data_IF_776331529883
#
_entry.id   IF_776331529883
#
_cell.length_a   1.000
_cell.length_b   1.000
_cell.length_c   1.000
_cell.angle_alpha   90.00
_cell.angle_beta   90.00
_cell.angle_gamma   90.00
#
_symmetry.space_group_name_H-M   'P 1'
#
loop_
_entity.id
_entity.type
_entity.pdbx_description
1 polymer ?
#
# COMPACT_ATOMS: atom_id res chain seq x y z
N UNK A 1 3.83 -27.38 -9.18
CA UNK A 1 4.32 -26.51 -9.23
C UNK A 1 4.18 -25.28 -8.27
N UNK A 2 5.23 -24.23 -7.88
CA UNK A 2 5.27 -23.46 -6.61
C UNK A 2 3.86 -22.60 -7.16
N UNK A 3 3.79 -21.69 -5.79
CA UNK A 3 3.39 -20.41 -5.79
C UNK A 3 3.51 -19.14 -6.20
N UNK A 4 2.67 -18.27 -7.04
CA UNK A 4 3.38 -16.81 -7.78
C UNK A 4 2.41 -16.07 -7.04
N UNK A 5 3.21 -15.00 -6.66
CA UNK A 5 3.01 -13.57 -6.19
C UNK A 5 3.24 -12.98 -7.46
N UNK A 6 2.54 -11.70 -7.85
CA UNK A 6 2.41 -10.73 -8.41
C UNK A 6 2.82 -9.75 -7.31
N UNK A 7 3.95 -8.71 -7.38
CA UNK A 7 3.54 -7.06 -6.99
C UNK A 7 3.97 -6.12 -7.39
N UNK A 8 3.34 -5.41 -7.25
CA UNK A 8 3.00 -4.05 -8.02
C UNK A 8 4.28 -2.59 -6.84
N UNK A 9 4.90 -2.16 -7.28
CA UNK A 9 5.77 -1.18 -6.80
C UNK A 9 7.11 -1.45 -5.89
N UNK A 10 7.56 -2.66 -6.39
CA UNK A 10 8.43 -3.78 -5.69
C UNK A 10 10.17 -2.79 -6.09
N UNK A 11 10.14 -1.81 -6.29
CA UNK A 11 11.67 -1.01 -6.75
C UNK A 11 12.29 -1.03 -4.96
N UNK A 12 11.59 -0.60 -4.25
CA UNK A 12 12.14 -0.35 -3.17
C UNK A 12 11.04 -0.46 -2.32
N UNK A 13 11.87 -0.61 -0.78
CA UNK A 13 10.66 -0.45 0.65
C UNK A 13 10.14 -1.83 0.75
N UNK A 14 8.73 -1.46 1.21
CA UNK A 14 7.46 -2.73 1.54
C UNK A 14 7.67 -3.71 0.27
N UNK A 15 7.97 -3.25 -0.64
CA UNK A 15 7.37 -4.18 -2.04
C UNK A 15 8.74 -4.88 -2.57
N UNK A 16 9.74 -4.13 -1.74
CA UNK A 16 11.43 -5.09 -2.39
C UNK A 16 11.54 -5.96 -1.21
N UNK A 17 11.45 -6.00 0.07
CA UNK A 17 11.19 -6.55 1.27
C UNK A 17 10.23 -7.73 0.68
N UNK A 18 9.06 -8.14 0.30
CA UNK A 18 8.13 -8.57 0.09
C UNK A 18 8.39 -9.25 -1.08
N UNK A 19 9.00 -8.80 -2.40
CA UNK A 19 9.32 -9.62 -2.98
C UNK A 19 10.52 -10.79 -2.90
N UNK A 20 11.75 -10.37 -2.07
CA UNK A 20 12.60 -10.65 -1.18
C UNK A 20 12.15 -12.08 -0.24
N UNK A 21 11.24 -11.72 0.57
CA UNK A 21 10.90 -12.65 1.40
C UNK A 21 9.79 -13.92 0.55
N UNK A 22 9.09 -13.82 -0.31
CA UNK A 22 8.25 -14.30 -0.87
C UNK A 22 9.33 -15.48 -1.60
N UNK A 23 9.81 -14.70 -2.47
CA UNK A 23 11.03 -15.71 -3.31
C UNK A 23 12.02 -16.49 -2.06
N UNK A 24 12.42 -15.83 -0.90
CA UNK A 24 12.85 -16.96 0.09
C UNK A 24 12.55 -17.82 0.45
N UNK A 25 10.61 -17.70 0.84
CA UNK A 25 9.91 -19.11 0.86
C UNK A 25 9.75 -19.89 -0.53
N UNK A 26 10.64 -19.73 -1.25
CA UNK A 26 10.15 -20.41 -2.39
C UNK A 26 9.38 -20.38 -3.61
N UNK A 27 8.56 -19.13 -3.53
CA UNK A 27 7.57 -18.46 -4.72
C UNK A 27 8.11 -18.03 -5.39
N UNK A 28 7.36 -18.28 -7.11
CA UNK A 28 7.46 -17.27 -8.12
C UNK A 28 6.98 -15.71 -7.59
N UNK A 29 7.72 -15.30 -7.98
CA UNK A 29 8.02 -13.77 -7.46
C UNK A 29 7.74 -12.95 -9.21
N UNK A 30 7.14 -12.07 -9.56
CA UNK A 30 6.60 -10.97 -10.50
C UNK A 30 6.74 -9.93 -9.85
N UNK A 31 7.81 -9.34 -9.70
CA UNK A 31 8.04 -8.02 -9.15
C UNK A 31 7.78 -7.07 -10.22
N UNK A 32 7.10 -5.77 -9.84
CA UNK A 32 6.95 -4.86 -10.93
C UNK A 32 6.79 -3.23 -10.37
N UNK A 33 7.63 -2.65 -11.53
CA UNK A 33 7.93 -0.95 -10.90
C UNK A 33 8.11 -0.63 -12.54
N UNK A 34 7.96 0.73 -12.38
CA UNK A 34 8.36 1.62 -13.49
C UNK A 34 9.69 1.88 -14.31
N UNK A 35 10.53 1.47 -13.58
CA UNK A 35 12.31 1.68 -14.27
C UNK A 35 12.82 -0.04 -13.53
N UNK A 36 12.85 -1.38 -14.26
CA UNK A 36 13.51 -2.29 -13.81
C UNK A 36 14.92 -2.13 -13.30
N UNK A 37 15.95 -1.14 -14.33
CA UNK A 37 17.08 -1.10 -13.79
C UNK A 37 17.06 -0.55 -12.27
N UNK A 38 16.30 0.34 -11.70
CA UNK A 38 16.36 0.70 -10.27
C UNK A 38 16.62 -0.50 -8.96
N UNK A 39 15.89 -1.51 -9.74
CA UNK A 39 16.25 -3.06 -8.49
C UNK A 39 17.04 -4.41 -8.99
N UNK A 40 18.44 -3.70 -9.36
CA UNK A 40 19.47 -4.96 -9.93
C UNK A 40 19.35 -6.09 -9.04
N UNK A 41 19.22 -5.84 -7.83
CA UNK A 41 19.46 -7.14 -6.53
C UNK A 41 17.64 -7.87 -6.78
N UNK A 42 17.22 -7.77 -7.12
CA UNK A 42 15.35 -8.33 -7.59
C UNK A 42 15.88 -9.15 -8.98
N UNK A 43 16.49 -8.50 -10.28
CA UNK A 43 16.76 -9.49 -11.65
C UNK A 43 17.86 -10.46 -10.96
N UNK A 44 18.64 -10.19 -9.71
CA UNK A 44 19.46 -11.21 -10.02
C UNK A 44 19.42 -12.42 -8.77
N UNK A 45 17.83 -12.35 -8.23
CA UNK A 45 17.37 -13.18 -7.36
C UNK A 45 16.54 -14.35 -7.96
N UNK A 46 16.93 -15.40 -7.44
CA UNK A 46 16.39 -17.06 -8.07
C UNK A 46 14.87 -16.91 -7.79
N UNK A 47 14.22 -16.90 -8.84
CA UNK A 47 12.83 -17.09 -8.66
C UNK A 47 12.17 -15.58 -8.75
N UNK A 48 12.80 -14.52 -9.11
CA UNK A 48 11.70 -13.51 -8.67
C UNK A 48 12.15 -12.89 -10.75
N UNK A 49 11.00 -12.29 -11.06
CA UNK A 49 11.44 -12.01 -12.37
C UNK A 49 10.55 -10.41 -11.99
N UNK A 50 11.26 -9.08 -13.06
CA UNK A 50 11.47 -8.12 -12.81
C UNK A 50 10.77 -7.53 -14.06
N UNK A 51 9.62 -7.12 -14.29
CA UNK A 51 8.14 -6.66 -15.21
C UNK A 51 8.31 -4.58 -15.09
N UNK A 52 8.49 -3.95 -16.49
CA UNK A 52 8.00 -2.39 -16.51
C UNK A 52 6.70 -2.97 -15.95
N UNK A 53 6.49 -1.85 -15.06
CA UNK A 53 4.91 -1.77 -14.84
C UNK A 53 4.41 0.01 -14.29
N UNK A 54 3.90 0.82 -15.05
CA UNK A 54 3.32 1.89 -14.38
C UNK A 54 1.69 2.09 -14.13
N UNK A 55 1.32 1.64 -12.68
CA UNK A 55 0.32 1.32 -12.43
C UNK A 55 -0.99 2.36 -12.88
N UNK A 56 -0.69 3.29 -13.25
CA UNK A 56 -1.59 4.84 -13.79
C UNK A 56 -1.57 4.41 -15.13
N UNK A 57 -1.43 3.87 -16.12
CA UNK A 57 -1.28 3.40 -16.86
C UNK A 57 -2.21 1.87 -18.07
N UNK A 58 -3.45 2.18 -17.95
CA UNK A 58 -4.50 1.14 -18.35
C UNK A 58 -4.26 0.21 -19.05
N UNK A 59 -3.87 0.75 -20.68
CA UNK A 59 -3.11 -0.33 -21.22
C UNK A 59 -2.00 -0.99 -21.07
N UNK A 60 -0.82 -0.62 -20.10
CA UNK A 60 0.37 -1.69 -19.89
C UNK A 60 0.03 -2.49 -18.88
N UNK A 61 -1.18 -1.89 -17.96
CA UNK A 61 -1.74 -2.68 -17.18
C UNK A 61 -1.91 -4.10 -17.61
N UNK A 62 -2.74 -3.79 -18.65
CA UNK A 62 -3.20 -5.11 -19.27
C UNK A 62 -2.39 -6.04 -20.06
N UNK A 63 -1.36 -5.51 -20.97
CA UNK A 63 -0.42 -6.23 -21.71
C UNK A 63 0.34 -6.84 -20.66
N UNK A 64 0.64 -6.25 -19.46
CA UNK A 64 1.67 -6.85 -18.48
C UNK A 64 0.72 -8.22 -17.86
N UNK A 65 -0.62 -8.06 -17.29
CA UNK A 65 -1.04 -9.04 -16.80
C UNK A 65 -0.88 -10.28 -17.57
N UNK A 66 -1.77 -10.17 -18.86
CA UNK A 66 -1.55 -11.35 -19.63
C UNK A 66 -0.49 -11.39 -20.28
N UNK A 67 0.89 -10.60 -20.29
CA UNK A 67 1.75 -11.18 -20.18
C UNK A 67 2.21 -12.34 -19.50
N UNK A 68 2.24 -11.88 -17.91
CA UNK A 68 2.15 -12.82 -16.79
C UNK A 68 1.12 -13.90 -16.73
N UNK A 69 0.16 -13.82 -16.71
CA UNK A 69 -0.42 -14.80 -16.96
C UNK A 69 -0.90 -16.17 -18.72
N UNK A 70 0.01 -15.55 -18.83
CA UNK A 70 0.37 -16.69 -20.48
C UNK A 70 1.66 -17.48 -19.66
N UNK A 71 2.21 -17.59 -18.67
CA UNK A 71 3.25 -18.35 -18.16
C UNK A 71 2.85 -18.72 -16.98
N UNK A 72 2.59 -18.06 -15.98
CA UNK A 72 2.08 -18.09 -14.29
C UNK A 72 0.65 -18.46 -14.29
N UNK A 73 0.59 -19.37 -13.27
CA UNK A 73 -0.81 -19.27 -12.29
C UNK A 73 -0.76 -18.03 -11.30
N UNK A 74 -0.90 -16.86 -11.10
CA UNK A 74 -0.83 -16.26 -10.04
C UNK A 74 -1.80 -16.53 -8.79
N UNK A 75 -1.48 -16.96 -7.78
CA UNK A 75 -2.01 -17.33 -6.57
C UNK A 75 -2.23 -16.14 -5.42
N UNK A 76 -1.23 -14.97 -5.76
CA UNK A 76 -1.68 -13.64 -4.64
C UNK A 76 -1.21 -12.54 -5.78
N UNK A 77 -2.20 -11.39 -5.76
CA UNK A 77 -1.93 -10.13 -6.22
C UNK A 77 -1.50 -8.94 -4.78
N UNK A 78 -0.47 -8.54 -5.35
CA UNK A 78 0.13 -7.68 -4.02
C UNK A 78 -0.30 -6.18 -4.65
N UNK A 79 -0.96 -5.46 -4.32
CA UNK A 79 -1.02 -4.10 -4.84
C UNK A 79 -0.46 -3.32 -3.24
N UNK A 80 1.12 -2.66 -4.09
CA UNK A 80 2.31 -2.38 -3.27
C UNK A 80 2.08 -0.92 -3.24
N UNK A 81 2.29 -0.59 -4.91
CA UNK A 81 2.52 0.55 -5.84
C UNK A 81 1.63 1.81 -5.26
N UNK A 82 2.55 2.82 -5.04
CA UNK A 82 2.27 3.90 -3.99
C UNK A 82 3.31 5.46 -3.82
N UNK A 83 2.91 5.91 -3.22
CA UNK A 83 3.43 7.11 -2.27
C UNK A 83 2.74 7.89 -1.77
N UNK A 84 3.04 9.45 -1.28
CA UNK A 84 2.79 10.11 0.04
C UNK A 84 2.30 11.63 -0.84
N UNK A 85 1.69 12.55 -0.80
CA UNK A 85 1.21 13.32 -0.68
C UNK A 85 0.93 14.17 0.88
N UNK A 86 1.58 14.62 1.24
CA UNK A 86 2.01 16.01 2.25
C UNK A 86 2.05 17.17 1.89
N UNK A 87 1.46 18.06 2.87
CA UNK A 87 1.44 19.63 2.58
C UNK A 87 0.20 20.64 2.88
N UNK A 88 0.00 21.49 2.71
CA UNK A 88 -1.59 22.20 2.48
C UNK A 88 -2.23 22.03 1.68
N UNK A 89 -3.13 21.53 1.69
CA UNK A 89 -4.10 21.48 0.50
C UNK A 89 -3.82 22.36 -0.55
N UNK A 90 -4.45 23.79 0.01
CA UNK A 90 -4.89 24.68 -0.91
C UNK A 90 -3.20 24.77 -1.69
N UNK A 91 -1.94 24.19 -1.48
CA UNK A 91 -0.98 24.18 -2.25
C UNK A 91 -0.89 23.46 -3.15
N UNK A 92 -1.88 22.20 -3.32
CA UNK A 92 -1.87 21.51 -4.33
C UNK A 92 -1.93 21.37 -5.71
N UNK A 93 -1.54 21.27 -6.52
CA UNK A 93 -1.76 21.84 -7.76
C UNK A 93 -3.10 20.03 -8.43
N UNK A 94 -3.51 20.47 -9.34
CA UNK A 94 -4.82 19.53 -9.90
C UNK A 94 -4.22 18.15 -10.29
N UNK A 95 -3.05 18.33 -10.99
CA UNK A 95 -1.64 17.43 -11.27
C UNK A 95 -1.05 16.54 -10.25
N UNK A 96 -0.98 17.06 -9.04
CA UNK A 96 -0.53 16.30 -7.94
C UNK A 96 -1.99 15.32 -7.20
N UNK A 97 -3.21 16.36 -7.49
CA UNK A 97 -4.72 15.76 -7.23
C UNK A 97 -4.84 14.35 -7.91
N UNK A 98 -4.62 14.40 -9.09
CA UNK A 98 -4.41 13.70 -10.33
C UNK A 98 -3.84 12.56 -10.03
N UNK A 99 -2.58 12.63 -9.94
CA UNK A 99 -1.31 11.72 -10.04
C UNK A 99 -1.80 10.86 -8.61
N UNK A 100 -1.94 11.59 -7.29
CA UNK A 100 -2.33 10.94 -6.24
C UNK A 100 -3.21 9.53 -6.34
N UNK A 101 -4.19 10.33 -6.94
CA UNK A 101 -5.78 9.34 -6.50
C UNK A 101 -5.38 8.52 -8.06
N UNK A 102 -4.70 8.93 -9.16
CA UNK A 102 -4.62 7.51 -10.16
C UNK A 102 -3.46 6.53 -9.25
N UNK A 103 -2.31 6.84 -8.73
CA UNK A 103 -1.66 6.10 -8.44
C UNK A 103 -1.80 4.93 -7.10
N UNK A 104 -2.67 5.85 -5.77
CA UNK A 104 -2.76 5.19 -5.04
C UNK A 104 -4.22 4.47 -5.07
N UNK A 105 -5.05 4.87 -5.59
CA UNK A 105 -6.61 4.17 -5.66
C UNK A 105 -6.64 3.73 -6.98
N UNK A 106 -6.82 4.76 -8.03
CA UNK A 106 -6.87 4.09 -9.17
C UNK A 106 -6.29 2.57 -9.79
N UNK A 107 -5.26 2.83 -9.50
CA UNK A 107 -4.39 1.96 -10.00
C UNK A 107 -4.28 0.51 -9.62
N UNK A 108 -4.37 0.72 -7.80
CA UNK A 108 -4.54 -0.77 -7.33
C UNK A 108 -6.13 -0.95 -7.54
N UNK A 109 -6.99 -0.53 -8.04
CA UNK A 109 -8.52 -1.05 -8.40
C UNK A 109 -8.31 -1.75 -9.75
N UNK A 110 -7.84 -0.99 -10.62
CA UNK A 110 -7.26 -1.16 -12.42
C UNK A 110 -6.83 -2.69 -12.29
N UNK A 111 -5.44 -2.62 -11.47
CA UNK A 111 -4.49 -4.26 -11.55
C UNK A 111 -5.43 -5.11 -10.84
N UNK A 112 -6.30 -5.00 -9.42
CA UNK A 112 -7.01 -6.09 -8.97
C UNK A 112 -8.11 -6.35 -10.10
N UNK A 113 -9.11 -5.63 -10.79
CA UNK A 113 -9.76 -6.01 -12.02
C UNK A 113 -9.31 -6.79 -13.03
N UNK A 114 -8.12 -6.30 -13.53
CA UNK A 114 -7.44 -7.46 -14.66
C UNK A 114 -7.03 -8.85 -14.07
N UNK A 115 -6.63 -8.81 -13.01
CA UNK A 115 -6.17 -10.16 -12.26
C UNK A 115 -7.95 -10.83 -12.05
N UNK A 116 -9.14 -10.05 -11.89
CA UNK A 116 -10.10 -10.96 -11.50
C UNK A 116 -10.53 -11.99 -12.01
N UNK A 117 -10.58 -11.98 -13.88
CA UNK A 117 -10.88 -12.67 -14.81
C UNK A 117 -10.40 -14.17 -14.15
N UNK A 118 -8.96 -14.34 -13.78
CA UNK A 118 -8.47 -15.43 -13.91
C UNK A 118 -8.29 -15.93 -12.55
N UNK A 119 -8.17 -15.18 -11.16
CA UNK A 119 -8.51 -15.35 -10.28
C UNK A 119 -10.07 -16.45 -9.99
N UNK A 120 -11.12 -15.58 -10.32
CA UNK A 120 -12.73 -16.48 -10.86
C UNK A 120 -12.47 -17.60 -11.26
N UNK A 121 -11.84 -17.80 -12.51
CA UNK A 121 -11.81 -18.72 -13.39
C UNK A 121 -11.32 -20.07 -12.48
N UNK A 122 -10.32 -19.72 -11.26
CA UNK A 122 -9.53 -20.65 -10.89
C UNK A 122 -10.50 -21.07 -9.59
N UNK A 123 -11.27 -20.90 -9.32
CA UNK A 123 -11.73 -20.11 -7.93
C UNK A 123 -11.29 -20.32 -7.02
N UNK A 124 -10.22 -19.44 -6.79
CA UNK A 124 -8.93 -19.49 -5.50
C UNK A 124 -7.97 -18.05 -5.68
N UNK A 125 -7.43 -17.83 -4.77
CA UNK A 125 -6.30 -16.41 -4.56
C UNK A 125 -6.90 -15.44 -3.82
N UNK A 126 -5.77 -14.50 -3.50
CA UNK A 126 -5.56 -13.53 -2.70
C UNK A 126 -4.96 -12.23 -3.34
N UNK A 127 -5.90 -11.42 -3.00
CA UNK A 127 -5.89 -9.91 -3.53
C UNK A 127 -5.24 -9.67 -2.24
N UNK A 128 -4.11 -8.54 -1.89
CA UNK A 128 -3.89 -7.91 -0.99
C UNK A 128 -2.91 -6.64 -1.41
N UNK A 129 -3.82 -5.92 -0.61
CA UNK A 129 -3.94 -4.04 -0.82
C UNK A 129 -2.97 -3.33 0.34
N UNK A 130 -1.85 -3.05 -0.12
CA UNK A 130 -1.36 -2.03 1.01
C UNK A 130 -1.93 -0.77 0.99
N UNK A 131 -2.87 -0.62 2.07
CA UNK A 131 -3.23 0.55 2.74
C UNK A 131 -2.19 1.61 3.90
N UNK A 132 -2.71 1.60 4.49
CA UNK A 132 -2.10 2.59 6.00
C UNK A 132 -2.84 2.83 7.19
N UNK A 133 -1.95 3.07 8.44
CA UNK A 133 -2.52 3.44 9.44
C UNK A 133 -3.61 4.74 9.00
N UNK A 134 -2.96 4.98 8.31
CA UNK A 134 -3.76 6.57 7.13
C UNK A 134 -5.40 6.30 6.77
N UNK A 135 -4.94 5.22 6.71
CA UNK A 135 -7.01 4.49 5.96
C UNK A 135 -7.68 3.97 7.21
N UNK A 136 -7.23 4.44 8.84
CA UNK A 136 -7.98 4.17 10.01
C UNK A 136 -7.78 5.75 11.39
N UNK A 137 -6.96 6.16 10.88
CA UNK A 137 -6.85 7.68 11.61
C UNK A 137 -6.30 8.65 10.71
N UNK A 138 -6.50 9.89 10.80
CA UNK A 138 -6.17 10.96 10.25
C UNK A 138 -4.84 11.92 10.79
N UNK A 139 -4.20 12.73 10.31
CA UNK A 139 -3.21 13.28 10.81
C UNK A 139 -3.17 14.75 9.88
N UNK A 140 -2.49 16.00 10.32
CA UNK A 140 -2.49 17.24 9.70
C UNK A 140 -1.95 16.88 8.63
N UNK A 141 -2.07 17.80 7.29
CA UNK A 141 -1.32 18.01 5.85
C UNK A 141 -0.97 16.60 5.58
N UNK A 142 -1.99 15.58 5.41
CA UNK A 142 -2.04 14.95 4.49
C UNK A 142 -3.97 14.45 4.05
N UNK A 143 -4.33 15.15 3.59
CA UNK A 143 -6.01 14.85 3.13
C UNK A 143 -6.06 14.11 2.09
N UNK A 144 -5.59 14.23 0.98
CA UNK A 144 -5.40 13.25 -0.41
C UNK A 144 -4.71 12.25 -0.02
N UNK A 145 -4.06 11.80 0.63
CA UNK A 145 -2.96 10.58 0.98
C UNK A 145 -4.04 10.05 1.90
N UNK A 146 -4.65 10.77 3.05
CA UNK A 146 -5.60 9.55 3.99
C UNK A 146 -7.07 9.41 3.09
N UNK A 147 -7.68 10.30 2.16
CA UNK A 147 -8.94 10.43 0.61
C UNK A 147 -8.55 8.93 0.09
N UNK A 148 -7.33 8.54 -0.38
CA UNK A 148 -7.08 8.02 -1.23
C UNK A 148 -7.24 6.02 -0.01
N UNK A 149 -6.50 6.05 0.69
CA UNK A 149 -5.98 5.07 1.59
C UNK A 149 -7.73 4.37 2.51
N UNK A 150 -8.44 5.64 3.04
CA UNK A 150 -9.88 5.23 3.42
C UNK A 150 -11.08 4.78 2.31
N UNK A 151 -10.40 5.39 1.22
CA UNK A 151 -11.09 4.59 0.18
C UNK A 151 -10.84 3.25 -0.25
N UNK A 152 -9.64 2.97 -0.10
CA UNK A 152 -8.92 1.43 -0.40
C UNK A 152 -9.70 0.67 0.75
N UNK A 153 -9.79 0.74 1.98
CA UNK A 153 -10.70 0.13 2.72
C UNK A 153 -11.85 0.19 2.99
N UNK A 154 -12.58 1.09 2.74
CA UNK A 154 -14.03 0.67 2.36
C UNK A 154 -14.12 -0.23 0.76
N UNK A 155 -13.31 0.23 -0.47
CA UNK A 155 -13.96 -0.55 -1.35
C UNK A 155 -13.21 -2.31 -0.82
N UNK A 156 -12.27 -2.29 -0.31
CA UNK A 156 -11.47 -3.49 -0.33
C UNK A 156 -12.48 -4.09 0.28
N UNK A 157 -13.18 -4.27 1.66
CA UNK A 157 -14.42 -4.61 2.74
C UNK A 157 -15.10 -4.59 1.26
N UNK A 158 -15.71 -4.43 0.41
CA UNK A 158 -17.27 -4.32 -0.22
C UNK A 158 -17.07 -5.46 -1.24
N UNK A 159 -15.83 -5.05 -1.51
CA UNK A 159 -14.59 -6.43 -3.01
C UNK A 159 -15.03 -7.51 -1.93
N UNK A 160 -14.68 -7.87 -0.96
CA UNK A 160 -14.51 -9.11 0.44
C UNK A 160 -15.99 -9.74 -0.22
N UNK A 161 -17.00 -9.36 0.18
CA UNK A 161 -18.43 -9.74 0.08
C UNK A 161 -18.47 -10.48 -1.02
N UNK A 162 -18.13 -9.69 -2.55
CA UNK A 162 -18.52 -9.68 -3.78
C UNK A 162 -17.85 -11.07 -3.87
N UNK A 163 -16.00 -11.38 -3.67
CA UNK A 163 -15.57 -12.28 -3.82
C UNK A 163 -15.58 -13.60 -3.20
N UNK A 164 -16.29 -13.82 -2.21
CA UNK A 164 -16.01 -14.56 -0.98
C UNK A 164 -16.70 -16.12 -1.77
N UNK A 165 -17.81 -16.09 -2.28
CA UNK A 165 -18.50 -17.46 -2.96
C UNK A 165 -18.06 -17.52 -3.91
N UNK A 166 -16.47 -16.63 -4.41
CA UNK A 166 -15.86 -16.95 -5.68
C UNK A 166 -14.32 -17.68 -5.20
N UNK A 167 -14.06 -18.10 -3.88
CA UNK A 167 -12.78 -18.57 -3.03
C UNK A 167 -12.31 -17.63 -2.87
N UNK A 168 -12.47 -16.50 -3.42
CA UNK A 168 -10.94 -15.26 -3.70
C UNK A 168 -11.14 -14.14 -1.96
N UNK A 169 -9.89 -14.20 -1.80
CA UNK A 169 -10.02 -13.45 -0.68
C UNK A 169 -9.40 -11.77 -1.11
N UNK A 170 -10.07 -10.93 -0.17
CA UNK A 170 -9.52 -9.69 -0.20
C UNK A 170 -9.30 -9.52 1.04
N UNK A 171 -7.92 -8.73 0.90
CA UNK A 171 -7.52 -8.31 2.25
C UNK A 171 -6.61 -6.86 2.52
N UNK A 172 -6.59 -6.40 3.32
CA UNK A 172 -6.20 -5.05 3.62
C UNK A 172 -4.74 -5.33 4.79
N UNK A 173 -3.08 -4.35 4.19
CA UNK A 173 -2.66 -4.69 5.46
C UNK A 173 -2.21 -3.06 5.54
N UNK A 174 -2.19 -2.63 6.56
CA UNK A 174 -2.18 -1.03 7.09
C UNK A 174 -0.95 -1.20 8.11
N UNK A 175 -0.37 -0.89 7.40
CA UNK A 175 1.27 -0.39 8.02
C UNK A 175 1.13 0.99 9.12
N UNK A 176 1.54 1.14 10.10
CA UNK A 176 2.39 2.26 10.62
C UNK A 176 3.25 3.15 9.82
N UNK A 177 4.59 3.60 10.66
CA UNK A 177 5.76 4.21 10.33
C UNK A 177 6.63 3.05 10.07
N UNK A 178 6.88 2.81 9.05
CA UNK A 178 8.10 2.22 7.94
C UNK A 178 9.29 3.09 8.49
N UNK A 179 10.42 2.11 8.82
CA UNK A 179 11.88 3.03 8.70
C UNK A 179 12.13 2.62 6.99
N UNK A 180 12.08 3.29 6.16
CA UNK A 180 12.14 3.07 4.69
C UNK A 180 12.88 4.20 4.49
N UNK A 181 13.08 4.60 3.19
CA UNK A 181 13.56 5.76 2.24
C UNK A 181 12.17 6.58 1.97
N UNK A 182 10.83 6.22 2.45
CA UNK A 182 9.72 6.58 1.78
C UNK A 182 9.67 8.33 1.69
N UNK A 183 9.61 9.05 3.21
CA UNK A 183 10.01 10.23 3.02
C UNK A 183 11.08 11.28 2.18
N UNK A 184 11.71 10.33 1.86
CA UNK A 184 13.03 10.70 0.72
C UNK A 184 12.53 10.49 -1.36
N UNK A 185 11.69 9.32 -0.59
CA UNK A 185 11.80 8.92 -2.39
C UNK A 185 10.27 8.99 -2.43
N UNK A 186 9.20 8.70 -1.96
CA UNK A 186 7.82 8.28 -1.85
C UNK A 186 7.15 8.99 -1.32
N UNK A 187 7.51 10.71 -0.98
CA UNK A 187 6.93 11.72 -0.49
C UNK A 187 6.68 12.65 -1.22
N UNK A 188 5.51 13.70 -1.54
CA UNK A 188 5.88 14.41 -2.95
C UNK A 188 5.32 15.55 -1.44
N UNK A 189 5.59 16.74 -1.13
CA UNK A 189 5.50 17.77 -0.49
C UNK A 189 4.34 18.96 -1.33
N UNK A 190 3.76 19.49 -1.08
CA UNK A 190 2.29 20.80 -1.55
C UNK A 190 3.61 22.36 -0.59
N UNK A 191 3.65 22.90 -1.06
CA UNK A 191 3.28 24.08 -0.07
C UNK A 191 3.01 25.56 -0.36
N UNK A 192 2.56 26.31 0.75
CA UNK A 192 1.90 27.12 0.40
C UNK A 192 2.30 28.09 1.65
N UNK A 193 2.25 29.56 1.40
CA UNK A 193 3.50 30.61 2.60
C UNK A 193 2.31 30.84 3.73
N UNK A 194 1.16 30.69 2.98
CA UNK A 194 0.13 30.94 4.58
C UNK A 194 0.16 30.05 5.57
N UNK A 195 0.76 28.89 4.95
CA UNK A 195 0.98 27.50 6.23
C UNK A 195 2.31 27.35 6.52
N UNK A 196 3.31 27.90 6.64
CA UNK A 196 4.48 27.40 6.70
C UNK A 196 4.88 27.37 8.23
N UNK A 197 4.59 28.46 8.87
CA UNK A 197 4.40 28.08 10.56
C UNK A 197 3.87 27.41 11.01
N UNK A 198 3.05 26.20 10.39
CA UNK A 198 1.97 25.36 10.93
C UNK A 198 2.58 24.02 10.58
N UNK A 199 3.16 24.24 9.27
CA UNK A 199 3.18 23.54 8.97
C UNK A 199 4.90 22.57 9.35
N UNK A 200 5.80 24.02 9.92
CA UNK A 200 6.74 23.51 10.58
C UNK A 200 6.38 22.96 11.66
N UNK A 201 6.09 23.32 12.23
CA UNK A 201 4.99 22.74 13.93
C UNK A 201 4.74 21.57 13.97
N UNK A 202 3.75 21.25 12.88
CA UNK A 202 3.06 19.57 12.52
C UNK A 202 4.82 18.60 12.72
N UNK A 203 5.40 19.40 11.78
CA UNK A 203 6.47 18.39 11.31
C UNK A 203 7.30 18.25 12.92
N UNK A 204 7.77 19.03 13.84
CA UNK A 204 8.19 19.23 15.20
C UNK A 204 7.58 18.17 16.11
N UNK A 205 6.01 17.76 15.76
CA UNK A 205 5.06 16.95 15.96
C UNK A 205 5.12 15.87 16.09
N UNK A 206 5.79 15.48 15.18
CA UNK A 206 5.82 13.84 14.84
C UNK A 206 7.21 13.42 15.53
N UNK A 207 8.28 14.10 15.39
CA UNK A 207 9.28 13.81 16.51
C UNK A 207 10.29 12.55 15.99
N UNK A 208 11.26 12.22 16.94
CA UNK A 208 11.64 10.80 16.16
C UNK A 208 10.95 9.80 17.41
N UNK A 209 9.86 9.53 16.06
CA UNK A 209 9.36 8.18 16.57
C UNK A 209 10.16 6.77 16.53
N UNK A 210 10.47 6.46 17.28
CA UNK A 210 11.44 4.80 17.77
C UNK A 210 10.24 3.83 17.54
N UNK A 211 9.05 4.06 17.25
CA UNK A 211 8.36 2.94 17.15
C UNK A 211 8.23 2.23 15.63
N UNK A 212 8.90 2.87 14.80
CA UNK A 212 8.48 2.91 13.86
C UNK A 212 9.13 1.24 13.26
N UNK A 213 8.40 0.27 12.59
CA UNK A 213 8.76 -1.06 11.60
C UNK A 213 9.83 -0.77 10.56
N UNK A 214 10.33 -1.79 10.64
CA UNK A 214 11.20 -2.51 9.73
C UNK A 214 10.34 -2.86 8.30
N UNK A 215 10.83 -2.70 6.90
CA UNK A 215 10.15 -3.43 5.77
C UNK A 215 9.87 -4.51 6.00
N UNK A 216 10.80 -5.59 6.47
CA UNK A 216 10.91 -7.06 7.00
C UNK A 216 10.14 -7.17 7.67
N UNK A 217 9.80 -6.51 8.88
CA UNK A 217 8.68 -6.73 10.17
C UNK A 217 7.46 -6.69 9.47
N UNK A 218 7.27 -5.74 7.93
CA UNK A 218 5.90 -5.30 7.41
C UNK A 218 5.71 -6.51 6.69
N UNK A 219 6.60 -7.03 5.77
CA UNK A 219 6.47 -7.99 4.87
C UNK A 219 6.06 -9.14 5.42
N UNK A 220 6.68 -9.13 6.65
CA UNK A 220 6.20 -11.07 7.23
C UNK A 220 4.39 -10.49 7.87
N UNK A 221 4.12 -9.49 7.60
CA UNK A 221 2.19 -9.32 8.32
C UNK A 221 1.84 -9.90 6.33
N UNK A 222 2.65 -8.99 5.17
CA UNK A 222 2.00 -9.22 4.10
C UNK A 222 1.86 -10.39 3.14
N UNK A 223 3.18 -11.67 4.26
CA UNK A 223 3.54 -12.88 4.06
C UNK A 223 1.95 -13.31 5.01
N UNK A 224 1.82 -13.09 6.21
CA UNK A 224 0.79 -13.71 7.02
C UNK A 224 -0.75 -13.95 6.16
N UNK A 225 -1.28 -12.42 5.90
CA UNK A 225 -2.32 -12.09 5.11
C UNK A 225 -2.65 -13.06 3.49
N UNK A 226 -1.45 -12.68 3.14
CA UNK A 226 -1.40 -14.18 1.76
C UNK A 226 -1.61 -15.39 1.77
N UNK A 227 -1.12 -15.91 3.07
CA UNK A 227 -0.97 -17.41 2.92
C UNK A 227 -1.45 -17.60 4.32
N UNK A 228 -2.60 -17.21 5.33
CA UNK A 228 -2.64 -17.82 6.62
C UNK A 228 -4.78 -18.47 6.01
N UNK A 229 -4.71 -18.27 5.12
CA UNK A 229 -6.07 -18.81 4.31
C UNK A 229 -7.81 -18.36 5.19
N UNK A 230 -7.45 -17.35 6.15
CA UNK A 230 -8.28 -16.72 6.86
C UNK A 230 -8.65 -16.23 5.80
N UNK A 231 -10.58 -15.90 6.65
CA UNK A 231 -11.52 -14.72 5.83
C UNK A 231 -11.18 -13.48 6.46
N UNK A 232 -10.12 -13.43 7.15
CA UNK A 232 -9.90 -11.79 8.08
C UNK A 232 -9.64 -11.07 7.10
N UNK A 233 -9.95 -10.11 6.95
CA UNK A 233 -10.00 -8.73 5.72
C UNK A 233 -8.57 -7.96 6.18
N UNK A 234 -9.04 -7.43 7.90
CA UNK A 234 -7.78 -6.23 8.11
C UNK A 234 -6.66 -6.79 8.69
N UNK A 235 -5.19 -6.63 8.15
CA UNK A 235 -3.83 -6.53 8.84
C UNK A 235 -3.47 -5.64 9.35
N UNK A 236 -3.63 -5.04 10.54
CA UNK A 236 -3.16 -4.06 11.09
C UNK A 236 -1.12 -4.26 11.65
N UNK A 237 -0.29 -3.57 10.96
CA UNK A 237 1.34 -3.94 10.67
C UNK A 237 1.65 -2.47 11.62
N UNK A 238 2.62 -2.88 12.43
CA UNK A 238 3.20 -2.23 13.49
C UNK A 238 2.58 -1.92 14.70
N UNK A 239 3.38 -1.07 15.74
CA UNK A 239 3.16 -1.41 17.00
C UNK A 239 1.98 -0.02 17.42
N UNK A 240 3.01 0.72 16.64
CA UNK A 240 2.27 2.12 16.36
C UNK A 240 0.93 2.22 15.76
N UNK A 241 0.34 1.55 14.70
CA UNK A 241 -0.58 1.46 13.98
C UNK A 241 -1.67 0.65 14.87
N UNK A 242 -1.04 -0.53 15.75
CA UNK A 242 -2.06 -1.00 16.56
C UNK A 242 -2.71 -0.21 17.44
N UNK A 243 -1.80 0.62 18.17
CA UNK A 243 -2.07 1.62 19.42
C UNK A 243 -3.16 2.97 18.66
N UNK A 244 -2.96 3.32 17.66
CA UNK A 244 -3.55 4.73 16.94
C UNK A 244 -4.85 4.26 16.56
N UNK A 245 -5.33 2.81 15.81
CA UNK A 245 -6.50 2.50 15.86
C UNK A 245 -7.24 2.53 16.53
N UNK A 246 -6.58 1.30 18.22
CA UNK A 246 -7.51 0.90 18.99
C UNK A 246 -7.65 2.38 19.97
N UNK A 247 -6.88 3.44 19.90
CA UNK A 247 -7.28 4.24 20.94
C UNK A 247 -8.37 5.56 19.58
N UNK A 248 -8.30 5.64 18.92
CA UNK A 248 -8.99 6.18 18.16
C UNK A 248 -10.73 5.79 18.34
N UNK A 249 -10.06 4.59 18.20
CA UNK A 249 -11.92 3.14 18.44
C UNK A 249 -12.07 3.19 20.15
N UNK A 250 -11.32 3.73 20.70
CA UNK A 250 -11.91 3.76 22.59
C UNK A 250 -12.32 4.91 22.48
N UNK A 251 -11.53 6.55 22.44
CA UNK A 251 -11.86 7.54 22.95
C UNK A 251 -12.87 8.37 21.81
N UNK A 252 -13.56 7.91 20.81
CA UNK A 252 -14.20 7.84 19.79
C UNK A 252 -13.85 9.37 18.70
N UNK A 253 -14.51 9.51 17.94
CA UNK A 253 -13.52 10.80 16.81
C UNK A 253 -13.27 12.02 17.63
N UNK A 254 -14.57 12.62 17.83
CA UNK A 254 -14.39 13.91 18.57
C UNK A 254 -13.22 13.90 19.34
N UNK A 255 -12.63 13.21 20.41
CA UNK A 255 -11.72 13.26 20.88
C UNK A 255 -10.21 13.27 20.81
N UNK A 256 -10.54 11.79 19.84
CA UNK A 256 -9.38 11.54 19.22
C UNK A 256 -8.67 12.73 18.21
N UNK A 257 -9.60 13.69 17.16
CA UNK A 257 -9.34 14.48 16.76
C UNK A 257 -8.77 15.61 17.85
N UNK A 258 -9.10 15.82 18.80
CA UNK A 258 -9.38 17.13 19.93
C UNK A 258 -7.44 16.54 20.21
N UNK A 259 -7.01 15.03 20.44
CA UNK A 259 -5.90 14.95 20.74
C UNK A 259 -4.84 14.63 19.67
N UNK A 260 -4.90 14.72 18.71
CA UNK A 260 -4.38 15.29 17.13
C UNK A 260 -4.20 16.69 17.21
N UNK A 261 -5.51 17.16 17.50
CA UNK A 261 -4.93 19.03 17.37
C UNK A 261 -4.02 19.47 17.73
N UNK A 262 -4.31 18.67 19.56
CA UNK A 262 -3.18 19.24 20.55
C UNK A 262 -1.80 18.82 20.61
N UNK A 263 -1.79 17.62 19.76
CA UNK A 263 -0.60 17.15 19.49
C UNK A 263 1.00 17.64 18.64
N UNK A 264 -0.16 17.99 17.55
CA UNK A 264 0.53 18.56 16.27
C UNK A 264 0.70 20.40 16.05
N UNK A 265 -0.94 20.42 16.67
CA UNK A 265 -1.35 22.25 16.06
C UNK A 265 -1.08 23.16 17.10
N UNK A 266 -1.04 22.64 18.71
CA UNK A 266 -0.90 23.06 19.90
C UNK A 266 -2.01 23.54 21.06
#
# INVERSE_FOLDING_TARGET
MGKTIFITGASSGLGKAAALLFAARGWTVVATMRNPDSAPELAGTQGVSVLALDVTDPAQIRQVVEKVLAIHRVDVVLNNAGYGLAGPFEGATDDDLRRQIDTNLMGVLRVTQAFLPHLRQNRSGTIVTITSVGGHVTFPFNSVYHATKWGLEGWNESLAFELAELGIRAKTVAPGGILTDFAGRSLTLTKHPAYDALVQKTMAGFGKNSNRSTADQIAEVVWQAATDGKDQVHYVAGKDAKFLIRLRKWLGVPRFLGMIRRRFLG
#
